data_IF_824043286554
#
_entry.id   IF_824043286554
#
_cell.length_a   1.000
_cell.length_b   1.000
_cell.length_c   1.000
_cell.angle_alpha   90.00
_cell.angle_beta   90.00
_cell.angle_gamma   90.00
#
_symmetry.space_group_name_H-M   'P 1'
#
loop_
_entity.id
_entity.type
_entity.pdbx_description
1 polymer ?
#
# COMPACT_ATOMS: atom_id res chain seq x y z
N UNK A 1 -9.44 -15.86 -17.06
CA UNK A 1 -9.22 -16.35 -15.72
C UNK A 1 -8.95 -15.18 -14.61
N UNK A 2 -9.68 -14.94 -13.87
CA UNK A 2 -9.66 -13.32 -13.18
C UNK A 2 -8.87 -13.55 -12.35
N UNK A 3 -7.67 -12.94 -12.48
CA UNK A 3 -6.24 -13.14 -11.33
C UNK A 3 -6.76 -12.25 -10.49
N UNK A 4 -7.55 -12.78 -9.24
CA UNK A 4 -7.25 -11.83 -7.80
C UNK A 4 -6.23 -11.76 -7.15
N UNK A 5 -5.04 -10.98 -8.06
CA UNK A 5 -4.13 -10.10 -6.90
C UNK A 5 -4.60 -10.22 -5.93
N UNK A 6 -3.42 -10.69 -4.96
CA UNK A 6 -3.37 -10.12 -3.09
C UNK A 6 -3.65 -9.02 -3.07
N UNK A 7 -4.49 -8.16 -2.83
CA UNK A 7 -4.36 -6.73 -2.16
C UNK A 7 -3.83 -6.50 -1.34
N UNK A 8 -2.56 -5.94 -0.73
CA UNK A 8 -1.82 -5.10 0.69
C UNK A 8 -3.11 -5.13 1.37
N UNK A 9 -3.50 -5.05 2.14
CA UNK A 9 -4.18 -4.08 3.41
C UNK A 9 -3.39 -3.37 4.11
N UNK A 10 -4.00 -2.43 3.96
CA UNK A 10 -2.87 -1.54 5.29
C UNK A 10 -3.97 -1.35 6.88
N UNK A 11 -3.84 -2.10 7.64
CA UNK A 11 -4.66 -1.35 9.39
C UNK A 11 -4.18 0.06 9.86
N UNK A 12 -4.59 1.36 9.30
CA UNK A 12 -4.53 2.32 9.36
C UNK A 12 -4.13 2.57 10.94
N UNK A 13 -4.84 1.74 12.05
CA UNK A 13 -4.59 1.74 13.40
C UNK A 13 -3.55 1.39 14.06
N UNK A 14 -2.81 0.51 13.28
CA UNK A 14 -1.58 -0.18 13.57
C UNK A 14 -0.38 0.09 13.10
N UNK A 15 -1.04 1.13 11.85
CA UNK A 15 0.09 1.90 11.36
C UNK A 15 0.34 3.45 11.82
N UNK A 16 1.75 3.37 12.18
CA UNK A 16 2.33 4.36 12.98
C UNK A 16 2.79 5.20 12.26
N UNK A 17 3.14 4.98 10.80
CA UNK A 17 3.46 5.61 9.50
C UNK A 17 5.18 5.60 9.44
N UNK A 18 5.74 4.46 9.87
CA UNK A 18 7.47 4.74 9.94
C UNK A 18 7.91 4.65 8.29
N UNK A 19 6.57 4.42 6.90
CA UNK A 19 7.25 4.08 5.86
C UNK A 19 8.15 3.10 5.33
N UNK A 20 8.68 2.41 6.52
CA UNK A 20 9.17 1.17 5.76
C UNK A 20 8.67 0.72 4.89
N UNK A 21 6.99 0.33 4.76
CA UNK A 21 6.06 -0.72 3.41
C UNK A 21 6.63 -0.02 2.01
N UNK A 22 7.14 1.19 2.27
CA UNK A 22 7.57 2.20 0.49
C UNK A 22 8.48 1.56 -0.09
N UNK A 23 9.70 1.41 0.66
CA UNK A 23 10.81 0.68 -0.33
C UNK A 23 10.82 -0.49 -0.22
N UNK A 24 10.06 -0.89 0.25
CA UNK A 24 9.85 -2.64 0.52
C UNK A 24 9.27 -3.07 -0.93
N UNK A 25 8.17 -2.24 -1.21
CA UNK A 25 7.08 -2.25 -2.50
C UNK A 25 7.56 -2.35 -3.57
N UNK A 26 8.02 -3.36 -4.67
CA UNK A 26 8.83 -3.54 -5.55
C UNK A 26 8.08 -2.66 -7.00
N UNK A 27 6.56 -2.60 -6.55
CA UNK A 27 5.81 -2.18 -7.46
C UNK A 27 5.33 -0.65 -7.57
N UNK A 28 6.06 0.08 -6.22
CA UNK A 28 5.79 1.52 -6.20
C UNK A 28 4.27 1.76 -5.26
N UNK A 29 3.55 0.53 -4.85
CA UNK A 29 1.90 0.74 -5.03
C UNK A 29 1.94 1.80 -3.67
N UNK A 30 3.11 1.81 -2.72
CA UNK A 30 2.24 1.96 -0.90
C UNK A 30 3.10 3.54 -1.58
N UNK A 31 2.10 4.33 -1.01
CA UNK A 31 2.82 5.82 -0.42
C UNK A 31 2.71 6.29 1.00
N UNK A 32 3.31 7.24 1.84
CA UNK A 32 2.54 7.72 3.17
C UNK A 32 2.10 8.77 2.57
N UNK A 33 0.64 9.21 2.98
CA UNK A 33 0.17 10.14 2.97
C UNK A 33 -0.62 10.36 4.16
N UNK A 34 -0.72 11.55 5.16
CA UNK A 34 -1.10 11.98 6.38
C UNK A 34 -0.52 11.12 7.66
N UNK A 35 1.22 10.98 6.93
CA UNK A 35 1.85 10.04 8.66
C UNK A 35 1.56 8.57 7.99
N UNK A 36 0.56 8.01 7.46
CA UNK A 36 0.16 7.39 7.24
C UNK A 36 0.07 6.06 6.01
N UNK A 37 0.65 5.18 5.74
CA UNK A 37 1.01 4.27 4.88
C UNK A 37 -0.96 3.89 4.21
N UNK A 38 -0.72 4.43 2.60
CA UNK A 38 -1.53 4.31 1.98
C UNK A 38 -1.19 3.72 0.22
N UNK A 39 -2.31 3.29 -0.14
CA UNK A 39 -2.00 2.25 -1.69
C UNK A 39 -2.38 3.60 -2.54
N UNK A 40 -1.35 3.84 -3.05
CA UNK A 40 -1.15 5.04 -4.67
C UNK A 40 -2.17 4.48 -5.39
N UNK A 41 -2.38 2.82 -5.60
CA UNK A 41 -2.40 1.82 -6.72
C UNK A 41 -3.75 2.03 -7.02
N UNK A 42 -4.34 3.12 -7.22
CA UNK A 42 -5.83 3.45 -8.40
C UNK A 42 -5.20 2.78 -9.54
N UNK A 43 -6.00 1.83 -10.16
CA UNK A 43 -6.69 1.59 -11.53
C UNK A 43 -5.24 0.10 -12.23
N UNK A 44 -5.72 -0.83 -11.58
CA UNK A 44 -5.89 -1.91 -13.09
C UNK A 44 -7.30 -2.05 -13.06
N UNK A 45 -7.92 -1.43 -14.45
CA UNK A 45 -9.01 -1.75 -15.08
C UNK A 45 -8.63 -3.16 -15.66
#
# INVERSE_FOLDING_TARGET
MIIKRKIIQIEEDKCDGCGQCVPSCAEGAIQIVDGKARLAAEKYC
#
